data_IF_248509267664
#
_entry.id   IF_248509267664
#
_cell.length_a   1.000
_cell.length_b   1.000
_cell.length_c   1.000
_cell.angle_alpha   90.00
_cell.angle_beta   90.00
_cell.angle_gamma   90.00
#
_symmetry.space_group_name_H-M   'P 1'
#
loop_
_entity.id
_entity.type
_entity.pdbx_description
1 polymer ?
#
# COMPACT_ATOMS: atom_id res chain seq x y z
N UNK A 1 25.84 -8.09 26.11
CA UNK A 1 25.23 -7.28 24.79
C UNK A 1 23.68 -7.82 25.23
N UNK A 2 22.52 -6.70 25.05
CA UNK A 2 21.62 -7.16 25.35
C UNK A 2 20.78 -7.94 24.44
N UNK A 3 19.61 -8.62 24.75
CA UNK A 3 18.69 -9.14 23.93
C UNK A 3 18.24 -8.58 22.64
N UNK A 4 17.78 -7.30 23.13
CA UNK A 4 17.18 -6.51 22.42
C UNK A 4 18.37 -5.61 21.39
N UNK A 5 19.29 -5.93 21.94
CA UNK A 5 20.72 -5.05 20.93
C UNK A 5 20.61 -6.31 19.70
N UNK A 6 20.80 -7.30 20.20
CA UNK A 6 20.85 -8.28 19.33
C UNK A 6 19.68 -8.93 18.15
N UNK A 7 18.58 -8.50 18.75
CA UNK A 7 17.64 -8.39 18.00
C UNK A 7 17.64 -7.49 16.80
N UNK A 8 18.42 -5.97 17.14
CA UNK A 8 17.93 -4.89 16.33
C UNK A 8 19.07 -4.97 15.32
N UNK A 9 20.37 -5.61 15.98
CA UNK A 9 21.18 -5.88 14.66
C UNK A 9 20.84 -6.88 13.68
N UNK A 10 20.33 -8.32 13.87
CA UNK A 10 19.57 -9.01 13.19
C UNK A 10 18.76 -8.13 12.53
N UNK A 11 17.57 -7.46 12.78
CA UNK A 11 16.70 -6.98 11.29
C UNK A 11 17.01 -5.90 11.12
N UNK A 12 18.52 -4.83 10.97
CA UNK A 12 19.03 -4.32 9.91
C UNK A 12 19.62 -5.25 9.27
N UNK A 13 20.24 -6.29 9.71
CA UNK A 13 20.64 -7.53 8.72
C UNK A 13 20.65 -7.51 7.29
N UNK A 14 18.24 -8.18 7.99
CA UNK A 14 17.80 -8.67 7.44
C UNK A 14 16.86 -7.08 6.49
N UNK A 15 17.09 -5.99 7.09
CA UNK A 15 16.48 -4.49 6.03
C UNK A 15 17.70 -4.74 5.18
N UNK A 16 19.17 -4.51 5.86
CA UNK A 16 20.41 -4.91 4.15
C UNK A 16 20.30 -5.78 2.95
N UNK A 17 19.60 -6.52 3.30
CA UNK A 17 19.95 -7.67 2.50
C UNK A 17 18.71 -7.20 1.36
N UNK A 18 17.37 -6.92 1.76
CA UNK A 18 16.79 -6.25 1.09
C UNK A 18 16.85 -5.25 0.09
N UNK A 19 17.63 -4.72 0.69
CA UNK A 19 18.04 -2.77 -0.06
C UNK A 19 19.07 -3.42 -1.10
N UNK A 20 20.16 -4.34 -0.26
CA UNK A 20 20.99 -4.64 -1.34
C UNK A 20 20.14 -5.74 -2.83
N UNK A 21 19.09 -6.18 -2.94
CA UNK A 21 18.74 -6.90 -3.83
C UNK A 21 18.56 -8.19 -3.34
N UNK A 22 18.90 -8.88 -2.12
CA UNK A 22 19.27 -10.31 -1.38
C UNK A 22 17.50 -10.50 -0.97
N UNK A 23 16.32 -10.50 -1.47
CA UNK A 23 15.06 -9.49 -0.90
C UNK A 23 14.84 -11.25 -0.11
N UNK A 24 14.23 -12.40 -0.84
CA UNK A 24 14.46 -13.86 -0.35
C UNK A 24 15.15 -14.12 0.92
N UNK A 25 16.45 -13.50 0.90
CA UNK A 25 17.38 -14.20 1.88
C UNK A 25 17.39 -13.28 3.23
N UNK A 26 16.73 -11.88 2.62
CA UNK A 26 16.02 -11.10 3.86
C UNK A 26 14.57 -11.33 4.70
N UNK A 27 13.59 -11.92 3.69
CA UNK A 27 12.30 -12.46 4.07
C UNK A 27 12.65 -13.76 4.91
N UNK A 28 13.93 -14.24 4.60
CA UNK A 28 13.71 -15.94 4.89
C UNK A 28 14.81 -15.57 6.92
N UNK A 29 15.65 -14.50 7.00
CA UNK A 29 16.44 -13.95 8.11
C UNK A 29 15.05 -13.43 9.19
N UNK A 30 14.40 -12.68 8.42
CA UNK A 30 12.89 -11.94 8.97
C UNK A 30 11.95 -13.07 9.76
N UNK A 31 11.72 -14.00 9.15
CA UNK A 31 10.92 -14.65 9.39
C UNK A 31 11.14 -15.89 10.62
N UNK A 32 12.59 -15.85 10.50
CA UNK A 32 13.08 -16.63 11.68
C UNK A 32 13.03 -15.73 13.16
N UNK A 33 13.34 -15.12 12.87
CA UNK A 33 13.88 -13.98 13.99
C UNK A 33 12.89 -12.98 14.74
N UNK A 34 11.72 -12.79 14.12
CA UNK A 34 10.39 -12.32 14.74
C UNK A 34 9.21 -13.82 14.64
N UNK A 35 9.34 -12.83 16.31
CA UNK A 35 8.19 -13.64 17.36
C UNK A 35 6.85 -12.99 17.32
N UNK A 36 5.95 -13.74 18.14
CA UNK A 36 4.90 -12.84 18.80
C UNK A 36 5.32 -11.85 19.55
N UNK A 37 6.35 -12.40 20.48
CA UNK A 37 6.87 -11.69 21.92
C UNK A 37 7.31 -10.55 21.06
N UNK A 38 7.95 -10.43 19.83
CA UNK A 38 9.00 -9.20 19.93
C UNK A 38 8.43 -8.54 18.61
N UNK A 39 7.04 -8.79 17.99
CA UNK A 39 6.63 -8.23 16.40
C UNK A 39 6.33 -6.96 16.54
N UNK A 40 6.16 -6.09 18.01
CA UNK A 40 5.90 -4.97 18.77
C UNK A 40 6.70 -4.04 18.33
N UNK A 41 8.37 -4.23 18.71
CA UNK A 41 9.58 -3.73 18.47
C UNK A 41 10.27 -3.95 17.55
N UNK A 42 9.59 -5.17 16.76
CA UNK A 42 10.17 -5.21 15.27
C UNK A 42 9.41 -4.03 14.20
N UNK A 43 8.31 -3.74 14.79
CA UNK A 43 7.34 -3.40 13.59
C UNK A 43 7.84 -2.35 12.34
N UNK A 44 9.17 -1.25 13.45
CA UNK A 44 9.21 -0.13 12.58
C UNK A 44 10.56 -0.77 11.31
N UNK A 45 11.00 -2.23 11.69
CA UNK A 45 11.81 -2.59 10.28
C UNK A 45 10.65 -2.75 8.60
N UNK A 46 9.54 -2.80 8.95
CA UNK A 46 8.60 -2.88 7.69
C UNK A 46 7.81 -1.80 7.00
N UNK A 47 8.03 -0.45 8.05
CA UNK A 47 7.71 0.92 7.80
C UNK A 47 9.09 0.66 6.94
N UNK A 48 9.90 0.92 7.59
CA UNK A 48 11.12 1.37 6.83
C UNK A 48 11.57 0.70 5.58
N UNK A 49 11.53 -1.07 5.19
CA UNK A 49 11.24 -1.60 4.31
C UNK A 49 10.60 -0.91 2.77
N UNK A 50 8.97 -0.70 3.65
CA UNK A 50 7.98 0.36 2.85
C UNK A 50 8.46 1.54 2.11
N UNK A 51 9.01 1.85 3.21
CA UNK A 51 9.79 3.80 2.67
C UNK A 51 11.06 3.79 1.46
N UNK A 52 11.84 2.36 1.41
CA UNK A 52 13.17 2.51 1.11
C UNK A 52 13.48 1.62 0.23
N UNK A 53 12.63 0.21 0.08
CA UNK A 53 12.98 -0.71 -0.72
C UNK A 53 12.47 -0.63 -2.18
N UNK A 54 13.27 -1.58 -3.19
CA UNK A 54 12.18 -1.20 -4.54
C UNK A 54 11.05 -1.64 -4.68
N UNK A 55 10.20 -1.06 -4.96
CA UNK A 55 8.47 -2.10 -5.44
C UNK A 55 8.61 -3.20 -5.51
N UNK A 56 9.06 -4.44 -6.46
CA UNK A 56 9.93 -5.82 -6.04
C UNK A 56 9.63 -6.09 -4.75
N UNK A 57 10.78 -5.66 -3.87
CA UNK A 57 11.02 -6.00 -2.81
C UNK A 57 9.83 -6.26 -1.87
N UNK A 58 9.32 -4.55 -1.75
CA UNK A 58 7.97 -4.42 -1.17
C UNK A 58 7.09 -5.39 -1.43
N UNK A 59 6.61 -5.45 -2.23
CA UNK A 59 5.29 -6.40 -3.06
C UNK A 59 5.84 -8.21 -2.68
N UNK A 60 6.77 -8.46 -2.22
CA UNK A 60 7.44 -9.74 -2.17
C UNK A 60 7.29 -9.73 -0.61
N UNK A 61 7.84 -9.06 -0.02
CA UNK A 61 8.32 -8.71 1.30
C UNK A 61 6.25 -8.78 2.21
N UNK A 62 5.47 -7.64 1.64
CA UNK A 62 4.19 -8.06 1.85
C UNK A 62 3.32 -9.33 1.92
N UNK A 63 3.58 -9.49 0.40
CA UNK A 63 2.96 -11.04 0.75
C UNK A 63 3.45 -12.06 1.39
N UNK A 64 4.76 -12.60 1.95
CA UNK A 64 5.09 -13.35 2.95
C UNK A 64 4.97 -13.57 4.03
N UNK A 65 5.19 -11.99 4.01
CA UNK A 65 5.04 -11.24 5.98
C UNK A 65 4.39 -10.31 6.43
N UNK A 66 3.59 -9.84 4.98
CA UNK A 66 2.92 -8.42 5.69
C UNK A 66 1.67 -8.50 7.01
N UNK A 67 1.23 -10.03 6.92
CA UNK A 67 0.17 -10.82 8.02
C UNK A 67 0.68 -10.42 9.63
N UNK A 68 2.22 -10.61 9.72
CA UNK A 68 2.77 -10.40 10.92
C UNK A 68 2.99 -9.13 11.19
N UNK A 69 2.41 -8.15 10.45
CA UNK A 69 3.27 -6.41 10.89
C UNK A 69 2.06 -5.53 10.77
N UNK A 70 1.78 -4.64 11.58
CA UNK A 70 0.85 -3.36 11.61
C UNK A 70 1.59 -2.37 10.39
N UNK A 71 1.42 -2.93 8.83
CA UNK A 71 1.38 -1.94 7.61
C UNK A 71 0.27 -0.24 8.62
N UNK A 72 -0.18 -0.32 8.33
CA UNK A 72 -1.40 0.75 8.95
C UNK A 72 -0.90 1.63 9.48
N UNK A 73 0.31 1.46 10.66
CA UNK A 73 1.20 2.38 11.46
C UNK A 73 2.15 3.10 10.35
N UNK A 74 2.82 2.95 9.16
CA UNK A 74 3.67 3.18 8.71
C UNK A 74 3.40 4.60 8.20
N UNK A 75 4.14 5.50 8.47
CA UNK A 75 3.63 7.25 7.81
C UNK A 75 3.96 7.45 6.63
N UNK A 76 4.74 6.22 5.36
CA UNK A 76 4.24 6.34 4.05
C UNK A 76 3.52 5.43 3.51
N UNK A 77 2.90 4.97 4.31
CA UNK A 77 1.44 3.88 4.17
C UNK A 77 1.16 3.82 2.42
N UNK A 78 0.93 5.43 1.70
CA UNK A 78 0.53 4.66 0.52
C UNK A 78 1.60 4.22 -1.00
N UNK A 79 2.74 4.22 -0.47
CA UNK A 79 3.58 4.10 -1.07
C UNK A 79 3.16 2.16 -1.41
N UNK A 80 2.61 1.60 -0.73
CA UNK A 80 2.23 0.40 -0.65
C UNK A 80 1.63 0.03 -2.12
N UNK A 81 0.08 1.20 -2.13
CA UNK A 81 -0.69 1.20 -3.27
C UNK A 81 0.07 1.39 -4.31
N UNK A 82 1.25 2.09 -4.19
CA UNK A 82 1.80 2.32 -5.64
C UNK A 82 2.55 1.80 -6.02
N UNK A 83 3.44 0.79 -5.36
CA UNK A 83 4.16 -0.54 -5.16
C UNK A 83 3.24 -1.83 -6.34
N UNK A 84 2.15 -1.64 -5.62
CA UNK A 84 0.87 -2.61 -6.23
C UNK A 84 0.41 -2.46 -7.16
N UNK A 85 0.20 -1.01 -7.48
CA UNK A 85 -0.13 -0.45 -8.47
C UNK A 85 0.94 -0.51 -9.74
N UNK A 86 2.30 -0.51 -9.62
CA UNK A 86 3.24 -0.56 -10.59
C UNK A 86 3.79 -1.91 -11.12
N UNK A 87 3.21 -3.23 -10.65
CA UNK A 87 2.73 -4.57 -10.61
C UNK A 87 1.42 -4.81 -11.15
N UNK A 88 0.26 -3.81 -11.34
CA UNK A 88 -0.62 -3.82 -11.28
C UNK A 88 -1.47 -5.77 -10.86
N UNK A 89 -0.75 -5.44 -9.33
CA UNK A 89 -1.83 -6.55 -8.85
C UNK A 89 -2.35 -6.20 -7.53
N UNK A 90 -3.55 -6.52 -7.76
CA UNK A 90 -4.02 -6.19 -6.32
C UNK A 90 -3.93 -7.55 -5.00
N UNK A 91 -4.09 -6.81 -3.95
CA UNK A 91 -3.76 -7.44 -3.31
C UNK A 91 -4.79 -6.83 -1.46
N UNK A 92 -5.01 -7.77 -0.63
CA UNK A 92 -5.08 -7.19 0.77
C UNK A 92 -5.16 -6.17 1.20
N UNK A 93 -3.58 -5.88 0.90
CA UNK A 93 -2.78 -4.99 1.52
C UNK A 93 -3.19 -3.84 0.84
N UNK A 94 -3.66 -3.57 -0.66
CA UNK A 94 -3.83 -2.02 -0.99
C UNK A 94 -5.00 -1.26 -0.04
N UNK A 95 -5.91 -2.65 -0.19
CA UNK A 95 -7.10 -2.12 1.13
C UNK A 95 -7.18 -2.03 1.90
N UNK A 96 -5.81 -2.02 3.11
CA UNK A 96 -5.75 -1.89 4.11
C UNK A 96 -4.52 -0.84 4.00
N UNK A 97 -4.24 -0.32 3.09
CA UNK A 97 -3.14 1.21 2.87
C UNK A 97 -4.09 2.17 2.55
N UNK A 98 -5.08 1.85 1.65
CA UNK A 98 -6.32 2.82 1.52
C UNK A 98 -7.06 2.99 2.89
N UNK A 99 -7.60 1.99 3.39
CA UNK A 99 -8.42 2.05 4.77
C UNK A 99 -7.85 3.14 5.47
N UNK A 100 -6.39 2.80 6.35
CA UNK A 100 -5.19 3.71 6.72
C UNK A 100 -5.61 4.73 6.36
N UNK A 101 -5.52 5.39 5.05
CA UNK A 101 -5.69 6.89 4.79
C UNK A 101 -7.05 7.23 5.08
N UNK A 102 -7.60 6.51 4.82
CA UNK A 102 -8.96 7.21 5.05
C UNK A 102 -9.58 7.42 6.48
N UNK A 103 -9.14 6.45 7.27
CA UNK A 103 -8.91 6.86 9.09
C UNK A 103 -8.52 7.58 9.51
N UNK A 104 -7.03 7.71 8.94
CA UNK A 104 -6.59 8.91 9.37
C UNK A 104 -6.83 10.74 9.17
N UNK A 105 -8.10 10.23 8.01
CA UNK A 105 -8.44 11.47 7.22
C UNK A 105 -7.41 12.35 5.86
N UNK A 106 -6.44 11.39 5.83
CA UNK A 106 -4.93 12.37 4.59
C UNK A 106 -5.59 12.19 3.26
N UNK A 107 -6.39 13.20 3.03
CA UNK A 107 -6.51 13.14 1.81
C UNK A 107 -5.18 13.58 0.68
N UNK A 108 -4.41 14.23 1.62
CA UNK A 108 -3.09 14.86 0.70
C UNK A 108 -2.55 13.43 0.46
N UNK A 109 -2.51 12.31 1.31
CA UNK A 109 -1.90 11.41 0.62
C UNK A 109 -2.51 10.42 -0.48
N UNK A 110 -3.54 10.49 -0.53
CA UNK A 110 -4.60 10.31 -1.93
C UNK A 110 -4.13 10.97 -3.52
N UNK A 111 -3.76 12.06 -2.71
CA UNK A 111 -3.97 13.89 -4.05
C UNK A 111 -2.01 13.59 -4.34
N UNK A 112 -1.36 12.60 -3.35
CA UNK A 112 0.15 12.24 -3.62
C UNK A 112 -0.04 11.29 -4.75
N UNK A 113 -0.36 10.50 -4.09
CA UNK A 113 -0.59 8.93 -4.14
C UNK A 113 -1.00 8.85 -5.98
N UNK A 114 -2.51 9.25 -5.92
CA UNK A 114 -3.12 9.73 -7.49
C UNK A 114 -1.55 10.36 -8.55
N UNK A 115 -0.89 11.13 -8.09
CA UNK A 115 -0.25 12.06 -8.92
C UNK A 115 0.67 10.76 -9.37
N UNK A 116 1.44 10.25 -8.50
CA UNK A 116 2.19 9.12 -8.79
C UNK A 116 1.50 8.14 -9.52
N UNK A 117 0.64 7.51 -9.58
CA UNK A 117 0.31 6.54 -10.06
C UNK A 117 -0.50 7.14 -11.70
N UNK A 118 -0.74 8.25 -11.79
CA UNK A 118 -1.14 8.38 -13.47
C UNK A 118 -0.32 8.61 -14.24
N UNK A 119 1.10 8.23 -14.31
CA UNK A 119 2.65 8.07 -14.99
C UNK A 119 2.56 6.85 -15.27
N UNK A 120 1.36 5.66 -14.12
CA UNK A 120 2.00 3.96 -14.53
C UNK A 120 1.10 3.75 -15.77
N UNK A 121 1.98 3.11 -16.52
CA UNK A 121 1.20 3.03 -18.21
C UNK A 121 0.07 2.01 -17.94
N UNK A 122 -1.03 1.60 -18.26
CA UNK A 122 -1.68 0.60 -18.21
C UNK A 122 -2.39 0.22 -16.99
N UNK A 123 -2.31 1.25 -16.26
CA UNK A 123 -3.04 0.65 -14.18
C UNK A 123 -4.23 -0.41 -14.94
N UNK A 124 -4.17 -1.11 -13.97
CA UNK A 124 -5.48 -1.93 -13.76
C UNK A 124 -6.82 -0.99 -13.19
N UNK A 125 -7.77 -0.68 -14.02
CA UNK A 125 -8.69 0.17 -13.71
C UNK A 125 -9.31 -0.17 -11.93
N UNK A 126 -9.35 -1.30 -11.36
CA UNK A 126 -9.66 -1.67 -10.06
C UNK A 126 -8.75 -0.62 -8.96
N UNK A 127 -7.64 -0.11 -9.33
CA UNK A 127 -7.06 0.93 -8.57
C UNK A 127 -7.52 2.29 -8.44
N UNK A 128 -8.13 2.73 -9.79
CA UNK A 128 -8.53 4.10 -10.29
C UNK A 128 -9.90 3.52 -9.51
N UNK A 129 -10.62 2.83 -9.50
CA UNK A 129 -11.97 2.92 -9.21
C UNK A 129 -11.80 2.54 -7.21
N UNK A 130 -10.55 1.66 -6.14
CA UNK A 130 -10.50 2.31 -5.36
C UNK A 130 -9.98 2.99 -4.75
N UNK A 131 -8.85 4.07 -5.18
CA UNK A 131 -8.75 5.27 -5.05
C UNK A 131 -9.91 6.16 -5.11
N UNK A 132 -10.74 6.60 -6.31
CA UNK A 132 -11.82 7.23 -6.46
C UNK A 132 -12.92 6.97 -5.02
N UNK A 133 -13.09 5.54 -5.08
CA UNK A 133 -13.72 5.22 -3.53
C UNK A 133 -13.33 6.00 -2.03
N UNK A 134 -12.00 6.23 -2.13
CA UNK A 134 -11.36 6.40 -0.97
C UNK A 134 -11.42 8.00 -1.08
N UNK A 135 -11.48 8.72 -2.04
CA UNK A 135 -11.77 9.87 -2.37
C UNK A 135 -13.14 10.54 -1.63
N UNK A 136 -14.17 9.83 -2.21
CA UNK A 136 -15.52 9.85 -2.04
C UNK A 136 -15.62 9.62 -0.68
N UNK A 137 -14.69 8.62 0.19
CA UNK A 137 -15.29 8.86 1.30
C UNK A 137 -14.52 10.16 2.57
N UNK A 138 -13.40 10.53 2.18
CA UNK A 138 -12.86 11.60 2.76
C UNK A 138 -13.63 13.17 2.20
N UNK A 139 -15.01 12.85 1.22
CA UNK A 139 -15.49 14.33 0.83
C UNK A 139 -15.03 14.60 -0.04
N UNK A 140 -14.15 14.05 -1.11
CA UNK A 140 -13.37 14.54 -2.30
C UNK A 140 -14.21 14.31 -3.71
N UNK A 141 -15.35 14.86 -3.43
CA UNK A 141 -16.12 13.86 -4.56
C UNK A 141 -15.54 14.27 -5.97
N UNK A 142 -14.97 15.53 -6.40
CA UNK A 142 -14.80 15.90 -7.62
C UNK A 142 -13.74 14.73 -8.38
N UNK A 143 -12.87 14.46 -7.40
CA UNK A 143 -11.51 13.56 -7.11
C UNK A 143 -12.17 12.44 -7.50
N UNK A 144 -12.93 12.10 -6.91
CA UNK A 144 -13.87 10.47 -6.87
C UNK A 144 -14.27 10.39 -7.95
N UNK A 145 -15.54 11.86 -8.90
CA UNK A 145 -15.85 11.48 -9.72
C UNK A 145 -15.07 11.18 -11.50
N UNK A 146 -14.20 12.10 -11.42
CA UNK A 146 -12.70 12.00 -12.09
C UNK A 146 -12.23 10.19 -12.36
N UNK A 147 -11.80 9.93 -11.22
CA UNK A 147 -11.36 8.53 -10.78
C UNK A 147 -12.19 7.43 -11.51
N UNK A 148 -13.38 7.51 -11.06
CA UNK A 148 -14.79 7.02 -11.40
C UNK A 148 -14.86 7.09 -12.86
N UNK A 149 -14.92 7.45 -13.39
CA UNK A 149 -14.98 8.03 -14.85
C UNK A 149 -13.79 7.14 -15.42
N UNK A 150 -12.34 7.55 -15.22
CA UNK A 150 -11.36 6.83 -15.95
C UNK A 150 -11.29 5.56 -15.93
N UNK A 151 -11.92 4.63 -14.84
CA UNK A 151 -11.82 3.17 -14.43
C UNK A 151 -12.94 2.87 -15.53
N UNK A 152 -14.28 3.25 -15.32
CA UNK A 152 -15.30 3.15 -16.78
C UNK A 152 -14.77 3.19 -18.09
N UNK A 153 -14.13 4.45 -18.17
CA UNK A 153 -13.67 4.67 -19.49
C UNK A 153 -12.74 3.27 -20.05
N UNK A 154 -12.20 2.32 -18.90
CA UNK A 154 -11.30 1.49 -19.20
C UNK A 154 -11.79 0.87 -18.96
N UNK A 155 -13.10 0.21 -19.18
CA UNK A 155 -13.57 -0.87 -19.08
C UNK A 155 -14.67 -1.89 -17.82
N UNK A 156 -14.16 -0.90 -16.57
CA UNK A 156 -14.60 -1.46 -15.13
C UNK A 156 -16.36 -1.02 -15.24
N UNK A 157 -16.95 -2.28 -15.24
CA UNK A 157 -18.45 -2.54 -14.96
C UNK A 157 -18.90 -1.40 -14.05
N UNK A 158 -18.22 -2.21 -12.51
CA UNK A 158 -18.57 -1.43 -11.42
C UNK A 158 -18.57 -0.06 -11.64
N UNK A 159 -17.44 0.67 -11.65
CA UNK A 159 -17.16 1.74 -11.99
C UNK A 159 -18.07 2.55 -12.59
N UNK A 160 -18.51 2.33 -13.95
CA UNK A 160 -20.08 2.78 -14.47
C UNK A 160 -21.19 2.55 -14.04
N UNK A 161 -21.48 1.44 -12.67
CA UNK A 161 -22.90 1.83 -12.13
C UNK A 161 -22.93 3.00 -11.51
N UNK A 162 -21.77 3.22 -10.66
CA UNK A 162 -21.53 4.37 -9.66
C UNK A 162 -21.54 5.19 -10.61
N UNK A 163 -21.17 5.86 -11.70
CA UNK A 163 -21.54 7.09 -12.14
C UNK A 163 -22.79 7.26 -13.14
N UNK A 164 -23.05 5.96 -12.99
CA UNK A 164 -24.98 6.32 -13.29
C UNK A 164 -25.49 6.71 -12.32
N UNK A 165 -25.46 6.08 -10.88
CA UNK A 165 -26.04 6.29 -9.82
C UNK A 165 -25.91 7.64 -9.57
N UNK A 166 -24.90 8.36 -9.97
CA UNK A 166 -23.96 10.18 -9.04
C UNK A 166 -25.42 10.83 -10.19
N UNK A 167 -25.32 10.12 -11.33
CA UNK A 167 -25.90 11.30 -12.60
C UNK A 167 -27.40 10.78 -12.37
N UNK A 168 -27.76 9.93 -11.91
CA UNK A 168 -29.48 9.92 -11.54
C UNK A 168 -29.72 10.15 -10.42
N UNK A 169 -29.31 11.12 -9.25
CA UNK A 169 -29.37 11.95 -8.57
C UNK A 169 -29.31 13.09 -8.73
N UNK A 170 -28.38 13.02 -9.47
CA UNK A 170 -28.55 14.96 -9.84
C UNK A 170 -29.13 15.74 -10.88
N UNK A 171 -30.42 14.61 -11.47
CA UNK A 171 -31.16 15.00 -12.71
C UNK A 171 -32.78 14.53 -11.69
#
# INVERSE_FOLDING_TARGET
MSEIQELRKKLIEAKKLILDGFTEQGIELLSKIITPNNIKESNWVICNIIDTASCDAVVKILDSLGKIFNITACANIKRVIYCYASFNKMSEYVDLALNAIITSNRKDYLDKLYSDIKEIPNINPEFLFKIGQAYRKLGAIRESNELLRKACESGLKEACENIKEITSRIM
#
